data_IF_457536116583
#
_entry.id   IF_457536116583
#
_cell.length_a   1.000
_cell.length_b   1.000
_cell.length_c   1.000
_cell.angle_alpha   90.00
_cell.angle_beta   90.00
_cell.angle_gamma   90.00
#
_symmetry.space_group_name_H-M   'P 1'
#
loop_
_entity.id
_entity.type
_entity.pdbx_description
1 polymer ?
#
# COMPACT_ATOMS: atom_id res chain seq x y z
N UNK A 1 -28.71 22.25 2.98
CA UNK A 1 -28.21 22.54 4.16
C UNK A 1 -25.97 23.08 3.59
N UNK A 2 -25.71 24.05 3.76
CA UNK A 2 -24.09 24.58 4.16
C UNK A 2 -23.59 23.97 4.97
N UNK A 3 -22.73 23.22 4.11
CA UNK A 3 -21.57 22.46 4.63
C UNK A 3 -21.27 23.44 6.19
N UNK A 4 -20.49 24.47 5.67
CA UNK A 4 -19.97 25.65 6.24
C UNK A 4 -20.98 25.47 7.83
N UNK A 5 -22.43 25.90 8.05
CA UNK A 5 -23.20 26.16 8.87
C UNK A 5 -23.26 25.02 9.65
N UNK A 6 -22.82 23.82 9.40
CA UNK A 6 -23.27 22.44 9.99
C UNK A 6 -21.94 22.53 10.93
N UNK A 7 -20.74 23.16 10.74
CA UNK A 7 -19.57 23.04 11.33
C UNK A 7 -19.61 24.77 12.11
N UNK A 8 -20.09 25.40 12.04
CA UNK A 8 -20.17 26.69 12.90
C UNK A 8 -21.66 26.45 13.77
N UNK A 9 -22.43 25.32 14.14
CA UNK A 9 -23.47 25.61 14.99
C UNK A 9 -22.87 25.00 16.00
N UNK A 10 -21.62 24.37 16.17
CA UNK A 10 -20.84 23.38 17.10
C UNK A 10 -20.52 24.75 17.88
N UNK A 11 -20.74 25.91 17.67
CA UNK A 11 -19.97 27.19 18.61
C UNK A 11 -18.76 26.95 19.63
N UNK A 12 -17.94 26.30 18.34
CA UNK A 12 -16.18 25.69 19.65
C UNK A 12 -15.50 27.20 19.77
N UNK A 13 -14.62 26.96 20.92
CA UNK A 13 -13.84 27.78 21.22
C UNK A 13 -12.66 27.52 20.08
N UNK A 14 -11.68 28.93 19.75
CA UNK A 14 -10.41 29.20 18.97
C UNK A 14 -9.35 28.38 20.34
N UNK A 15 -8.47 27.33 19.69
CA UNK A 15 -7.68 26.71 20.24
C UNK A 15 -6.48 26.74 19.31
N UNK A 16 -5.04 27.54 20.61
CA UNK A 16 -3.30 26.94 20.07
C UNK A 16 -3.99 25.95 19.45
N UNK A 17 -2.60 25.53 18.47
CA UNK A 17 -2.90 24.23 17.63
C UNK A 17 -1.44 24.04 17.61
N UNK A 18 -0.51 22.92 18.57
CA UNK A 18 0.77 22.57 18.90
C UNK A 18 0.38 21.05 18.60
N UNK A 19 1.26 20.48 17.83
CA UNK A 19 1.51 19.17 17.19
C UNK A 19 0.34 18.09 17.37
N UNK A 20 -0.13 16.55 16.71
CA UNK A 20 -1.30 16.37 16.24
C UNK A 20 -1.11 14.30 16.99
N UNK A 21 -1.02 14.79 18.40
CA UNK A 21 -0.71 13.25 19.25
C UNK A 21 -2.34 13.28 19.76
N UNK A 22 -3.33 14.02 20.47
CA UNK A 22 -4.80 13.68 20.87
C UNK A 22 -5.53 14.40 20.45
N UNK A 23 -5.05 15.96 19.65
CA UNK A 23 -6.25 17.15 18.76
C UNK A 23 -5.69 16.74 17.79
N UNK A 24 -6.12 17.11 16.17
CA UNK A 24 -5.89 17.00 15.06
C UNK A 24 -6.98 17.48 14.65
N UNK A 25 -6.42 19.12 13.34
CA UNK A 25 -6.93 19.59 12.21
C UNK A 25 -7.13 18.64 11.50
N UNK A 26 -8.81 19.24 11.63
CA UNK A 26 -8.91 18.64 10.11
C UNK A 26 -8.52 18.33 8.40
N UNK A 27 -7.65 18.93 8.26
CA UNK A 27 -6.75 19.50 7.15
C UNK A 27 -5.53 18.38 7.53
N UNK A 28 -5.06 18.45 8.31
CA UNK A 28 -4.45 17.13 8.96
C UNK A 28 -4.45 15.70 9.19
N UNK A 29 -5.72 15.42 9.86
CA UNK A 29 -5.98 14.45 9.52
C UNK A 29 -6.65 13.44 8.12
N UNK A 30 -7.02 14.94 6.95
CA UNK A 30 -7.14 14.17 5.63
C UNK A 30 -5.94 13.63 4.90
N UNK A 31 -4.45 14.33 5.39
CA UNK A 31 -3.17 13.91 5.02
C UNK A 31 -2.90 12.65 5.74
N UNK A 32 -3.26 12.64 7.03
CA UNK A 32 -2.34 11.46 7.92
C UNK A 32 -3.54 9.91 7.94
N UNK A 33 -4.57 10.40 7.90
CA UNK A 33 -5.91 9.00 8.32
C UNK A 33 -6.87 9.12 7.55
N UNK A 34 -7.33 10.30 6.70
CA UNK A 34 -8.64 9.93 5.91
C UNK A 34 -8.70 9.68 4.57
N UNK A 35 -8.04 10.30 4.15
CA UNK A 35 -7.65 10.46 2.14
C UNK A 35 -8.68 11.16 2.08
N UNK A 36 -9.33 11.10 0.75
CA UNK A 36 -10.62 11.84 -0.17
C UNK A 36 -11.81 11.16 0.62
N UNK A 37 -11.62 9.79 0.45
CA UNK A 37 -12.99 9.19 1.01
C UNK A 37 -13.31 9.04 2.40
N UNK A 38 -12.56 9.47 3.54
CA UNK A 38 -12.61 9.73 5.27
C UNK A 38 -13.07 10.90 5.13
N UNK A 39 -12.73 12.05 4.15
CA UNK A 39 -13.02 13.34 4.62
C UNK A 39 -14.90 13.47 4.20
N UNK A 40 -15.31 12.72 3.22
CA UNK A 40 -17.10 12.77 2.83
C UNK A 40 -17.96 12.36 4.04
N UNK A 41 -17.16 11.14 4.85
CA UNK A 41 -17.39 10.44 6.03
C UNK A 41 -17.78 11.29 7.12
N UNK A 42 -16.56 12.16 7.48
CA UNK A 42 -16.62 12.85 8.42
C UNK A 42 -17.33 14.37 8.25
N UNK A 43 -17.52 14.48 6.78
CA UNK A 43 -18.41 16.08 6.85
C UNK A 43 -19.74 15.23 7.29
N UNK A 44 -19.97 14.34 6.49
CA UNK A 44 -21.62 13.93 7.10
C UNK A 44 -21.86 13.46 8.51
N UNK A 45 -20.83 12.79 8.99
CA UNK A 45 -21.09 12.75 10.14
C UNK A 45 -20.96 14.13 11.03
N UNK A 46 -20.39 15.06 11.14
CA UNK A 46 -20.64 16.68 11.49
C UNK A 46 -22.03 16.79 11.37
N UNK A 47 -22.79 17.08 9.65
CA UNK A 47 -23.70 17.40 9.62
C UNK A 47 -25.22 16.24 10.23
N UNK A 48 -24.51 15.21 10.28
CA UNK A 48 -25.51 13.95 11.11
C UNK A 48 -25.80 14.67 12.99
N UNK A 49 -25.04 15.06 13.31
CA UNK A 49 -24.69 15.39 14.46
C UNK A 49 -23.77 14.41 15.30
N UNK A 50 -23.34 12.85 14.96
CA UNK A 50 -22.80 12.00 15.25
C UNK A 50 -20.93 12.38 15.73
N UNK A 51 -20.33 13.43 15.11
CA UNK A 51 -18.85 13.87 15.34
C UNK A 51 -19.03 15.34 15.67
N UNK A 52 -18.90 15.84 16.70
CA UNK A 52 -18.44 17.00 17.14
C UNK A 52 -17.18 17.51 16.64
N UNK A 53 -16.77 18.67 16.82
CA UNK A 53 -15.38 19.04 16.72
C UNK A 53 -15.05 19.83 18.02
N UNK A 54 -14.13 19.79 18.91
CA UNK A 54 -13.60 19.77 19.86
C UNK A 54 -12.97 21.90 20.25
N UNK A 55 -12.83 22.15 19.10
CA UNK A 55 -12.16 23.38 18.68
C UNK A 55 -12.03 23.60 17.71
N UNK A 56 -11.56 25.18 17.32
CA UNK A 56 -11.21 25.70 16.18
C UNK A 56 -9.95 26.12 15.97
N UNK A 57 -8.66 26.06 14.89
CA UNK A 57 -7.62 26.57 14.66
C UNK A 57 -7.55 27.92 13.71
N UNK A 58 -7.20 28.99 13.75
CA UNK A 58 -7.19 30.13 12.24
C UNK A 58 -6.05 29.62 11.93
N UNK A 59 -4.68 28.91 11.89
CA UNK A 59 -4.17 28.32 11.04
C UNK A 59 -4.14 27.99 9.43
N UNK A 60 -5.55 27.58 9.75
CA UNK A 60 -6.48 26.82 8.29
C UNK A 60 -7.64 27.22 8.28
N UNK A 61 -8.34 27.69 6.62
CA UNK A 61 -9.51 28.61 6.72
C UNK A 61 -10.18 27.48 6.45
N UNK A 62 -11.74 28.17 6.56
CA UNK A 62 -12.83 27.26 6.39
C UNK A 62 -13.02 25.38 7.68
N UNK A 63 -14.01 25.12 7.04
CA UNK A 63 -13.92 23.67 7.45
C UNK A 63 -12.59 23.24 8.02
N UNK A 64 -11.68 23.28 7.40
CA UNK A 64 -10.35 22.70 7.28
C UNK A 64 -9.96 22.97 8.62
N UNK A 65 -9.82 24.42 9.49
CA UNK A 65 -10.03 24.65 10.42
C UNK A 65 -10.19 23.84 12.02
N UNK A 66 -11.39 23.24 11.69
CA UNK A 66 -12.30 22.78 13.23
C UNK A 66 -11.07 21.23 13.26
N UNK A 67 -11.20 21.10 14.71
CA UNK A 67 -10.13 20.05 15.35
C UNK A 67 -11.00 18.86 16.31
N UNK A 68 -10.37 18.23 16.28
CA UNK A 68 -11.14 16.68 16.26
C UNK A 68 -10.07 16.09 16.97
N UNK A 69 -10.99 15.01 18.22
CA UNK A 69 -9.85 14.35 18.89
C UNK A 69 -9.74 13.42 17.56
N UNK A 70 -8.43 12.71 17.82
CA UNK A 70 -7.60 11.81 16.90
C UNK A 70 -8.80 10.28 16.97
N UNK A 71 -8.92 10.05 18.06
CA UNK A 71 -9.73 8.25 17.80
C UNK A 71 -11.32 8.54 17.62
N UNK A 72 -11.48 9.58 17.14
CA UNK A 72 -12.42 9.72 17.08
C UNK A 72 -12.66 10.02 15.38
N UNK A 73 -11.56 10.22 14.45
CA UNK A 73 -11.43 10.63 13.33
C UNK A 73 -11.04 9.25 12.81
N UNK A 74 -9.93 8.27 13.72
CA UNK A 74 -9.74 7.29 13.37
C UNK A 74 -10.95 6.20 13.08
N UNK A 75 -12.55 6.45 13.65
CA UNK A 75 -13.66 5.33 13.23
C UNK A 75 -14.27 5.85 11.84
N UNK A 76 -13.88 6.73 11.53
CA UNK A 76 -14.15 7.34 9.82
C UNK A 76 -12.73 7.38 8.82
N UNK A 77 -11.64 6.61 9.55
CA UNK A 77 -10.96 6.32 8.75
C UNK A 77 -11.34 5.37 7.65
N UNK A 78 -11.03 5.29 6.69
CA UNK A 78 -11.95 4.33 5.42
C UNK A 78 -10.70 3.30 6.18
N UNK A 79 -11.44 2.62 6.95
CA UNK A 79 -11.48 1.04 6.64
C UNK A 79 -10.70 0.66 4.87
N UNK A 80 -9.90 -0.02 5.17
CA UNK A 80 -9.43 -0.68 4.17
C UNK A 80 -11.09 -1.74 3.93
N UNK A 81 -11.94 -1.26 2.96
CA UNK A 81 -13.22 -1.80 2.99
C UNK A 81 -12.19 -2.57 1.91
N UNK A 82 -11.68 -3.58 1.86
CA UNK A 82 -11.93 -5.35 1.30
C UNK A 82 -13.60 -4.97 1.03
N UNK A 83 -13.35 -3.81 -0.67
CA UNK A 83 -14.31 -3.96 -1.29
C UNK A 83 -13.77 -5.20 -2.07
N UNK A 84 -14.88 -6.28 -1.65
CA UNK A 84 -14.54 -7.46 -2.56
C UNK A 84 -14.22 -7.01 -4.16
N UNK A 85 -13.49 -7.27 -3.99
CA UNK A 85 -12.69 -6.91 -5.40
C UNK A 85 -13.44 -7.53 -6.35
N UNK A 86 -13.91 -7.20 -8.13
CA UNK A 86 -14.43 -8.13 -8.81
C UNK A 86 -13.67 -9.42 -9.17
N UNK A 87 -15.17 -10.50 -8.56
CA UNK A 87 -14.69 -11.88 -8.53
C UNK A 87 -13.46 -12.41 -9.39
N UNK A 88 -12.03 -12.87 -9.19
CA UNK A 88 -10.90 -12.91 -10.29
C UNK A 88 -10.30 -11.97 -9.99
N UNK A 89 -10.31 -10.50 -9.27
CA UNK A 89 -9.22 -9.77 -9.08
C UNK A 89 -8.62 -9.53 -7.52
N UNK A 90 -7.41 -9.14 -7.54
CA UNK A 90 -6.56 -8.72 -6.73
C UNK A 90 -5.82 -7.31 -6.37
N UNK A 91 -6.26 -6.77 -5.26
CA UNK A 91 -5.13 -5.24 -5.47
C UNK A 91 -3.90 -6.16 -4.93
N UNK A 92 -2.76 -5.17 -5.58
CA UNK A 92 -1.31 -4.98 -5.56
C UNK A 92 -0.56 -5.60 -3.87
N UNK A 93 -1.76 -5.43 -3.31
CA UNK A 93 -0.99 -5.82 -1.43
C UNK A 93 -1.25 -7.40 -1.84
N UNK A 94 -2.64 -7.55 -1.79
CA UNK A 94 -2.94 -8.94 -2.28
C UNK A 94 -2.00 -9.74 -3.17
N UNK A 95 -1.79 -9.32 -4.18
CA UNK A 95 -1.08 -9.86 -5.50
C UNK A 95 0.29 -10.08 -4.57
N UNK A 96 1.04 -9.16 -3.94
CA UNK A 96 2.10 -8.99 -3.23
C UNK A 96 2.28 -9.98 -2.32
N UNK A 97 1.43 -10.21 -1.89
CA UNK A 97 0.91 -11.60 -0.40
C UNK A 97 1.62 -12.51 -1.73
N UNK A 98 0.59 -12.83 -2.00
CA UNK A 98 0.56 -14.07 -2.96
C UNK A 98 1.94 -14.80 -3.43
N UNK A 99 2.93 -13.65 -4.07
CA UNK A 99 4.31 -13.87 -4.21
C UNK A 99 5.16 -13.73 -3.49
N UNK A 100 4.73 -13.43 -2.40
CA UNK A 100 5.75 -13.31 -0.68
C UNK A 100 6.64 -11.93 -1.17
N UNK A 101 6.25 -10.78 -1.74
CA UNK A 101 7.40 -9.92 -2.25
C UNK A 101 6.38 -8.44 -2.06
N UNK A 102 7.57 -7.07 -2.28
CA UNK A 102 7.07 -5.46 -2.17
C UNK A 102 5.91 -5.38 -3.55
N UNK A 103 4.79 -4.59 -3.03
CA UNK A 103 3.92 -4.12 -4.14
C UNK A 103 4.53 -3.04 -4.41
N UNK A 104 5.65 -2.75 -4.84
CA UNK A 104 6.39 -1.87 -5.36
C UNK A 104 6.64 -2.99 -6.27
N UNK A 105 7.55 -4.26 -6.18
CA UNK A 105 7.80 -5.47 -7.68
C UNK A 105 6.11 -5.49 -8.13
N UNK A 106 4.88 -5.73 -7.85
CA UNK A 106 3.92 -5.99 -8.82
C UNK A 106 3.54 -4.39 -9.65
N UNK A 107 3.98 -3.85 -9.14
CA UNK A 107 3.81 -2.15 -9.82
C UNK A 107 5.07 -2.29 -10.92
N UNK A 108 5.99 -2.86 -10.62
CA UNK A 108 7.12 -2.93 -12.13
C UNK A 108 6.62 -4.35 -12.85
N UNK A 109 5.80 -5.22 -12.59
CA UNK A 109 5.45 -6.70 -13.31
C UNK A 109 4.62 -5.61 -14.55
N UNK A 110 3.65 -4.85 -13.73
CA UNK A 110 2.55 -4.28 -14.17
C UNK A 110 2.76 -3.64 -15.68
N UNK A 111 4.02 -2.68 -14.78
CA UNK A 111 4.73 -1.43 -15.75
C UNK A 111 5.62 -2.55 -17.04
N UNK A 112 5.84 -3.30 -16.83
CA UNK A 112 7.02 -4.21 -17.96
C UNK A 112 5.67 -4.67 -18.63
N UNK A 113 4.87 -4.74 -18.61
CA UNK A 113 3.44 -5.75 -19.21
C UNK A 113 3.73 -7.30 -18.88
N UNK A 114 4.47 -7.44 -17.96
CA UNK A 114 5.02 -9.18 -17.27
C UNK A 114 3.31 -9.51 -16.95
N UNK A 115 2.59 -8.84 -16.04
CA UNK A 115 1.00 -8.93 -15.45
C UNK A 115 0.06 -7.73 -16.11
N UNK A 116 -0.68 -8.54 -17.00
CA UNK A 116 -1.64 -7.86 -17.68
C UNK A 116 -2.77 -7.58 -17.38
N UNK A 117 -2.68 -5.59 -17.23
CA UNK A 117 -3.54 -4.76 -16.63
C UNK A 117 -4.53 -5.36 -17.36
N UNK A 118 -6.06 -5.42 -16.52
CA UNK A 118 -7.43 -5.55 -17.18
C UNK A 118 -7.76 -4.57 -18.69
N UNK A 119 -8.13 -4.80 -19.58
CA UNK A 119 -8.25 -3.49 -20.41
C UNK A 119 -9.30 -2.73 -20.06
N UNK A 120 -9.10 -1.58 -19.95
CA UNK A 120 -9.78 -0.19 -19.92
C UNK A 120 -9.48 0.27 -18.34
N UNK A 121 -8.32 -0.66 -17.47
CA UNK A 121 -8.54 -0.24 -16.48
C UNK A 121 -7.81 1.71 -16.30
N UNK A 122 -8.15 2.39 -15.73
CA UNK A 122 -7.77 3.66 -15.32
C UNK A 122 -6.43 3.81 -14.29
N UNK A 123 -5.36 4.44 -14.27
CA UNK A 123 -4.68 4.49 -13.33
C UNK A 123 -5.79 5.35 -11.93
N UNK A 124 -5.96 4.40 -10.84
CA UNK A 124 -6.77 5.05 -10.27
C UNK A 124 -6.19 4.10 -8.87
N UNK A 125 -6.92 4.60 -8.00
CA UNK A 125 -6.44 4.11 -6.47
C UNK A 125 -6.82 2.67 -6.21
N UNK A 126 -7.93 1.79 -6.95
CA UNK A 126 -7.76 0.78 -6.74
C UNK A 126 -6.85 -0.11 -8.22
N UNK A 127 -5.62 -0.08 -7.81
CA UNK A 127 -4.72 -0.96 -8.83
C UNK A 127 -4.91 -2.60 -8.32
N UNK A 128 -5.36 -2.44 -9.53
CA UNK A 128 -5.77 -4.54 -9.77
C UNK A 128 -5.18 -5.25 -10.40
N UNK A 129 -5.03 -6.52 -10.67
CA UNK A 129 -4.62 -7.28 -11.33
C UNK A 129 -5.30 -9.00 -11.20
N UNK A 130 -5.30 -9.44 -12.00
CA UNK A 130 -6.18 -10.71 -12.10
C UNK A 130 -5.18 -11.74 -11.27
N UNK A 131 -6.47 -12.19 -10.21
CA UNK A 131 -5.50 -13.12 -9.32
C UNK A 131 -5.25 -14.55 -10.56
N UNK A 132 -5.84 -14.84 -11.58
CA UNK A 132 -5.32 -15.87 -12.25
C UNK A 132 -4.30 -15.80 -12.97
N UNK A 133 -3.72 -14.72 -12.98
CA UNK A 133 -2.48 -14.14 -13.40
C UNK A 133 -1.41 -14.01 -12.45
N UNK A 134 -1.97 -13.96 -11.32
CA UNK A 134 -0.82 -14.01 -10.15
C UNK A 134 -0.49 -15.32 -9.87
N UNK A 135 -1.90 -16.14 -9.92
CA UNK A 135 -1.68 -17.34 -9.16
C UNK A 135 0.02 -18.45 -10.66
N UNK A 136 -1.01 -18.37 -11.92
CA UNK A 136 -0.28 -19.04 -12.93
C UNK A 136 1.19 -18.16 -12.78
N UNK A 137 1.88 -16.89 -12.64
CA UNK A 137 2.68 -16.89 -12.16
C UNK A 137 3.39 -17.63 -10.90
N UNK A 138 2.90 -17.34 -9.52
CA UNK A 138 3.91 -18.05 -8.70
C UNK A 138 3.43 -20.02 -8.76
N UNK A 139 3.24 -20.18 -9.81
CA UNK A 139 2.94 -21.57 -10.21
C UNK A 139 4.76 -22.05 -11.11
N UNK A 140 4.78 -20.80 -11.60
CA UNK A 140 5.98 -20.78 -12.62
C UNK A 140 7.36 -20.43 -11.96
N UNK A 141 6.58 -19.13 -11.19
CA UNK A 141 8.19 -18.60 -10.32
C UNK A 141 8.09 -18.96 -8.89
N UNK A 142 9.49 -18.24 -8.53
CA UNK A 142 9.46 -18.18 -6.98
C UNK A 142 10.70 -17.08 -6.77
N UNK A 143 10.33 -16.25 -6.16
CA UNK A 143 11.07 -14.89 -5.41
C UNK A 143 13.15 -15.25 -4.83
N UNK A 144 13.90 -14.93 -5.55
CA UNK A 144 15.24 -15.27 -4.99
C UNK A 144 15.44 -14.79 -3.15
N UNK A 145 14.41 -13.78 -2.95
CA UNK A 145 14.17 -13.10 -1.86
C UNK A 145 13.42 -14.45 -0.69
N UNK A 146 12.38 -15.09 -1.35
CA UNK A 146 11.71 -15.91 -0.61
C UNK A 146 12.77 -17.23 -0.72
N UNK A 147 13.19 -17.94 -1.65
CA UNK A 147 14.07 -19.11 -1.67
C UNK A 147 15.50 -18.48 -0.63
N UNK A 148 15.91 -16.73 -0.35
CA UNK A 148 17.09 -16.84 0.26
C UNK A 148 16.09 -16.81 2.41
N UNK A 149 14.96 -16.61 2.44
CA UNK A 149 14.83 -16.76 3.76
C UNK A 149 14.41 -18.10 3.99
N UNK A 150 13.88 -19.16 3.04
CA UNK A 150 13.50 -20.59 3.16
C UNK A 150 14.83 -21.26 3.39
N UNK A 151 15.86 -21.07 2.80
CA UNK A 151 17.06 -21.72 2.86
C UNK A 151 18.33 -21.08 3.84
N UNK A 152 17.80 -19.87 4.48
CA UNK A 152 18.58 -19.01 5.64
C UNK A 152 19.88 -18.52 4.53
N UNK A 153 19.89 -18.18 3.20
CA UNK A 153 20.83 -17.75 2.89
C UNK A 153 21.22 -15.94 2.91
N UNK A 154 22.20 -15.95 3.14
CA UNK A 154 22.47 -13.88 2.39
C UNK A 154 21.93 -13.74 1.04
N UNK A 155 21.10 -12.76 1.04
CA UNK A 155 20.32 -12.62 -0.55
C UNK A 155 21.58 -12.03 -1.17
N UNK A 156 22.48 -11.24 -0.96
CA UNK A 156 23.97 -10.82 -1.40
C UNK A 156 24.59 -11.73 -1.99
N UNK A 157 24.93 -13.10 -1.07
CA UNK A 157 25.61 -14.68 -1.79
C UNK A 157 24.63 -15.39 -2.87
N UNK A 158 23.61 -15.29 -2.43
CA UNK A 158 22.48 -15.96 -3.44
C UNK A 158 22.79 -15.12 -4.52
N UNK A 159 22.99 -13.89 -4.87
CA UNK A 159 22.64 -13.14 -5.77
C UNK A 159 23.72 -13.28 -6.46
N UNK A 160 24.63 -13.24 -5.82
CA UNK A 160 26.21 -13.70 -6.56
C UNK A 160 26.59 -15.10 -7.36
N UNK A 161 26.23 -16.13 -6.29
CA UNK A 161 26.12 -17.51 -7.28
C UNK A 161 25.38 -17.74 -8.41
N UNK A 162 23.95 -17.18 -7.92
CA UNK A 162 23.08 -16.93 -9.34
C UNK A 162 23.75 -16.35 -10.65
N UNK A 163 24.50 -15.54 -10.54
CA UNK A 163 25.00 -14.64 -11.34
C UNK A 163 26.51 -15.07 -11.71
N UNK A 164 26.97 -16.29 -11.15
CA UNK A 164 28.32 -16.96 -11.50
C UNK A 164 27.63 -18.32 -11.83
N UNK A 165 26.84 -18.71 -11.62
CA UNK A 165 26.14 -20.14 -12.35
C UNK A 165 25.46 -19.94 -13.30
N UNK A 166 25.22 -18.80 -14.15
CA UNK A 166 24.39 -18.15 -15.03
C UNK A 166 23.23 -18.66 -15.53
N UNK A 167 22.66 -18.49 -14.12
CA UNK A 167 21.16 -19.00 -14.34
C UNK A 167 20.50 -17.91 -14.80
N UNK A 168 19.39 -18.64 -15.23
CA UNK A 168 17.93 -17.75 -16.25
C UNK A 168 17.10 -16.97 -14.68
N UNK A 169 17.20 -15.79 -14.97
CA UNK A 169 16.39 -14.88 -13.94
C UNK A 169 15.58 -13.80 -14.90
N UNK A 170 14.31 -13.94 -14.17
CA UNK A 170 13.53 -12.90 -14.08
C UNK A 170 13.63 -12.07 -13.33
N UNK A 171 14.65 -10.54 -13.96
CA UNK A 171 14.66 -9.22 -13.62
C UNK A 171 13.70 -8.44 -13.54
N UNK A 172 12.81 -7.81 -12.73
CA UNK A 172 11.58 -7.02 -12.33
C UNK A 172 12.11 -5.87 -12.10
N UNK A 173 12.18 -4.38 -12.77
CA UNK A 173 12.69 -3.02 -12.15
C UNK A 173 12.20 -2.74 -11.37
N UNK A 174 12.18 -1.96 -9.48
CA UNK A 174 11.16 -1.65 -9.26
C UNK A 174 11.21 -0.19 -9.50
N UNK A 175 9.66 0.33 -9.67
CA UNK A 175 10.23 1.81 -10.10
C UNK A 175 10.21 2.74 -8.53
N UNK A 176 10.91 4.18 -8.97
CA UNK A 176 11.82 4.66 -7.98
C UNK A 176 12.93 4.04 -7.23
N UNK A 177 13.82 2.90 -7.70
CA UNK A 177 14.66 2.59 -7.41
C UNK A 177 15.88 2.10 -8.81
N UNK A 178 16.31 3.10 -9.16
CA UNK A 178 16.94 2.45 -10.65
C UNK A 178 17.45 1.66 -11.06
N UNK A 179 18.13 1.01 -9.57
CA UNK A 179 19.71 0.15 -9.24
C UNK A 179 18.88 -0.78 -8.94
N UNK A 180 17.62 -1.06 -7.86
CA UNK A 180 17.13 -2.37 -7.43
C UNK A 180 16.27 -3.31 -8.45
N UNK A 181 16.25 -4.62 -8.41
CA UNK A 181 15.49 -5.54 -9.23
C UNK A 181 15.03 -6.42 -8.53
N UNK A 182 13.65 -6.64 -8.50
CA UNK A 182 12.91 -7.99 -7.98
C UNK A 182 13.83 -9.05 -8.91
N UNK A 183 14.49 -10.61 -8.56
CA UNK A 183 14.51 -11.55 -9.02
C UNK A 183 13.84 -12.62 -8.68
N UNK A 184 13.29 -13.50 -10.05
CA UNK A 184 12.26 -14.70 -9.67
C UNK A 184 12.99 -15.48 -10.22
N UNK A 185 13.01 -17.38 -10.18
CA UNK A 185 13.22 -17.55 -10.72
C UNK A 185 11.96 -18.98 -11.00
N UNK A 186 12.77 -19.47 -12.18
CA UNK A 186 11.38 -20.88 -12.45
C UNK A 186 11.44 -21.74 -11.98
N UNK A 187 10.45 -22.70 -10.98
CA UNK A 187 10.49 -23.30 -9.82
C UNK A 187 11.41 -24.97 -10.16
N UNK A 188 11.33 -25.07 -11.58
CA UNK A 188 12.16 -26.09 -12.19
C UNK A 188 13.81 -25.61 -12.18
N UNK A 189 14.05 -25.13 -12.11
CA UNK A 189 15.56 -24.26 -12.01
C UNK A 189 15.63 -24.05 -10.25
N UNK A 190 15.06 -23.77 -9.48
CA UNK A 190 15.28 -23.39 -8.58
C UNK A 190 15.46 -24.60 -7.71
N UNK A 191 14.35 -25.87 -8.17
CA UNK A 191 14.33 -26.88 -7.72
C UNK A 191 15.64 -27.98 -7.76
N UNK A 192 16.03 -27.66 -9.18
CA UNK A 192 17.79 -28.19 -8.93
C UNK A 192 19.21 -27.79 -8.85
N UNK A 193 18.63 -26.27 -8.02
CA UNK A 193 20.11 -25.48 -7.66
C UNK A 193 20.31 -26.32 -6.16
N UNK A 194 21.62 -26.68 -5.89
CA UNK A 194 22.08 -27.17 -4.73
C UNK A 194 22.32 -25.44 -3.73
N UNK A 195 21.36 -25.67 -3.75
CA UNK A 195 20.87 -23.79 -2.58
C UNK A 195 21.47 -24.22 -1.20
N UNK A 196 21.36 -25.60 -0.98
CA UNK A 196 22.04 -26.22 0.73
C UNK A 196 23.83 -26.20 0.77
N UNK A 197 23.83 -25.90 -0.34
CA UNK A 197 25.31 -26.20 -0.48
C UNK A 197 26.06 -24.67 -0.37
N UNK A 198 25.25 -23.56 -0.69
CA UNK A 198 25.87 -22.12 -0.32
C UNK A 198 26.01 -21.92 1.25
N UNK A 199 27.11 -22.21 1.44
CA UNK A 199 27.39 -21.76 2.87
C UNK A 199 28.37 -20.51 2.38
N UNK A 200 28.66 -19.68 3.36
CA UNK A 200 29.22 -18.24 3.50
C UNK A 200 30.85 -18.99 3.75
N UNK A 201 31.72 -18.12 2.69
CA UNK A 201 33.01 -18.38 2.78
C UNK A 201 33.39 -17.53 3.59
N UNK A 202 34.17 -18.00 4.71
CA UNK A 202 34.29 -17.35 6.36
C UNK A 202 35.99 -16.47 5.58
#
# INVERSE_FOLDING_TARGET
>A
MKIKHAFEKHAVAVKEYSKPAEIIALRHAVKKYLRRAGLVAVIRAVVDGNLKPVGYTQRFPGITGYLFLADDLCKYRPLSAVKPHPEGFLNYGEAAAVLEVESSVIRGMVAQGILRAPAGHRPGPSKLVRAAEIQRFAEQYVSATVLSRRFNINGRLLARYLKESGTPLLAVPIPGKEREHARFLLRDVAARLPLAQIQPKN
#
